data_IF_162657360074
#
_entry.id   IF_162657360074
#
_cell.length_a   1.000
_cell.length_b   1.000
_cell.length_c   1.000
_cell.angle_alpha   90.00
_cell.angle_beta   90.00
_cell.angle_gamma   90.00
#
_symmetry.space_group_name_H-M   'P 1'
#
loop_
_entity.id
_entity.type
_entity.pdbx_description
1 polymer ?
#
# COMPACT_ATOMS: atom_id res chain seq x y z
N UNK A 1 21.49 -1.68 -0.78
CA UNK A 1 21.37 -1.98 -2.60
C UNK A 1 19.96 -3.54 -2.80
N UNK A 2 19.06 -2.53 -3.65
CA UNK A 2 18.41 -3.72 -3.99
C UNK A 2 18.04 -2.69 -5.11
N UNK A 3 18.62 -4.00 -5.83
CA UNK A 3 18.58 -4.02 -7.77
C UNK A 3 17.27 -4.10 -8.62
N UNK A 4 16.81 -3.80 -9.15
CA UNK A 4 15.30 -4.14 -10.05
C UNK A 4 13.90 -4.03 -9.86
N UNK A 5 13.38 -3.11 -10.41
CA UNK A 5 11.89 -3.39 -10.98
C UNK A 5 11.15 -1.83 -10.15
N UNK A 6 10.94 -0.58 -10.31
CA UNK A 6 10.50 0.66 -10.26
C UNK A 6 8.87 0.10 -9.46
N UNK A 7 8.38 -1.03 -9.68
CA UNK A 7 6.80 -1.19 -9.59
C UNK A 7 7.06 -2.14 -8.22
N UNK A 8 7.69 -3.02 -7.44
CA UNK A 8 7.84 -3.39 -6.70
C UNK A 8 8.03 -2.72 -5.58
N UNK A 9 8.79 -1.82 -5.68
CA UNK A 9 9.26 -0.76 -4.55
C UNK A 9 8.36 -0.15 -4.31
N UNK A 10 7.14 0.27 -5.49
CA UNK A 10 6.09 1.24 -4.84
C UNK A 10 5.10 0.11 -3.79
N UNK A 11 4.82 -0.93 -4.43
CA UNK A 11 4.20 -1.75 -3.59
C UNK A 11 4.59 -1.98 -2.27
N UNK A 12 5.94 -2.27 -2.13
CA UNK A 12 6.55 -2.36 -0.71
C UNK A 12 6.46 -1.12 -0.02
N UNK A 13 6.07 0.41 -0.61
CA UNK A 13 6.82 1.28 0.37
C UNK A 13 5.24 1.25 0.79
N UNK A 14 3.88 1.49 -0.42
CA UNK A 14 2.67 1.56 -0.14
C UNK A 14 2.00 0.43 1.19
N UNK A 15 2.43 -0.87 1.03
CA UNK A 15 2.68 -1.83 2.40
C UNK A 15 3.15 -1.19 3.41
N UNK A 16 4.64 -1.26 3.23
CA UNK A 16 5.18 -0.76 4.77
C UNK A 16 4.78 1.05 5.43
N UNK A 17 3.80 1.78 4.37
CA UNK A 17 3.18 3.00 4.89
C UNK A 17 2.04 2.39 5.63
N UNK A 18 1.23 1.42 5.08
CA UNK A 18 0.06 0.87 5.55
C UNK A 18 0.30 0.12 6.66
N UNK A 19 1.20 -0.81 6.74
CA UNK A 19 1.28 -1.32 8.01
C UNK A 19 2.55 -0.64 9.30
N UNK A 20 3.07 0.66 8.59
CA UNK A 20 3.68 1.73 9.74
C UNK A 20 5.02 1.19 9.96
N UNK A 21 5.56 0.15 9.36
CA UNK A 21 7.06 -0.07 9.12
C UNK A 21 7.74 0.52 7.90
N UNK A 22 7.12 1.36 7.34
CA UNK A 22 8.33 2.32 6.29
C UNK A 22 9.13 2.96 6.91
N UNK A 23 10.35 2.65 6.18
CA UNK A 23 11.65 3.30 6.41
C UNK A 23 11.96 4.71 6.25
N UNK A 24 12.07 5.52 7.54
CA UNK A 24 12.96 6.98 6.68
C UNK A 24 13.29 7.49 5.98
N UNK A 25 14.15 6.78 5.50
CA UNK A 25 15.08 6.20 3.91
C UNK A 25 14.40 6.11 3.14
N UNK A 26 13.10 5.48 2.96
CA UNK A 26 12.36 5.05 1.80
C UNK A 26 11.14 6.15 1.89
N UNK A 27 10.88 6.63 2.93
CA UNK A 27 9.96 7.79 2.86
C UNK A 27 10.69 9.09 2.20
N UNK A 28 11.66 9.45 3.01
CA UNK A 28 12.35 10.77 2.25
C UNK A 28 12.98 10.26 0.33
N UNK A 29 13.09 9.07 -0.08
CA UNK A 29 12.64 8.59 -1.33
C UNK A 29 12.03 9.27 -2.11
N UNK A 30 10.39 8.37 -1.45
CA UNK A 30 9.36 8.86 -1.78
C UNK A 30 8.70 10.00 -2.02
N UNK A 31 9.16 10.51 -0.80
CA UNK A 31 8.89 12.13 -0.77
C UNK A 31 9.69 13.25 -1.69
N UNK A 32 10.39 12.84 -2.50
CA UNK A 32 11.32 13.35 -3.53
C UNK A 32 10.95 13.26 -4.49
N UNK A 33 9.99 12.08 -4.81
CA UNK A 33 9.73 12.27 -5.98
C UNK A 33 8.37 13.41 -6.36
N UNK A 34 8.72 13.88 -7.34
CA UNK A 34 7.67 14.71 -8.06
C UNK A 34 6.17 15.05 -8.19
N UNK A 35 5.54 13.79 -7.83
CA UNK A 35 4.10 13.27 -8.35
C UNK A 35 3.85 12.18 -7.01
N UNK A 36 2.89 12.99 -6.21
CA UNK A 36 2.08 12.17 -5.16
C UNK A 36 0.97 11.06 -5.57
N UNK A 37 0.36 11.44 -6.48
CA UNK A 37 -0.43 10.99 -6.87
C UNK A 37 -0.53 9.51 -7.01
N UNK A 38 0.08 8.85 -7.47
CA UNK A 38 0.76 7.14 -7.36
C UNK A 38 0.68 6.56 -6.04
N UNK A 39 0.98 6.97 -5.02
CA UNK A 39 0.97 6.52 -3.95
C UNK A 39 -0.46 6.73 -3.04
N UNK A 40 -1.30 7.93 -3.66
CA UNK A 40 -2.38 7.90 -2.94
C UNK A 40 -3.85 6.87 -3.73
N UNK A 41 -3.25 7.22 -5.38
CA UNK A 41 -4.19 5.89 -5.52
C UNK A 41 -3.77 4.64 -5.74
N UNK A 42 -2.94 4.53 -4.73
CA UNK A 42 -2.22 2.82 -4.47
C UNK A 42 -2.94 2.41 -2.95
N UNK A 43 -2.94 3.74 -2.04
CA UNK A 43 -3.44 3.60 -0.56
C UNK A 43 -4.80 3.54 -0.67
N UNK A 44 -5.86 3.93 -1.76
CA UNK A 44 -6.95 4.10 -1.81
C UNK A 44 -7.87 2.57 -2.60
N UNK A 45 -6.84 1.79 -2.97
CA UNK A 45 -7.10 0.67 -4.13
C UNK A 45 -7.08 0.02 -3.23
N UNK A 46 -6.00 -0.35 -1.86
CA UNK A 46 -5.66 -0.89 -1.15
C UNK A 46 -6.86 -0.89 0.48
N UNK A 47 -6.97 0.26 0.62
CA UNK A 47 -8.00 0.06 1.43
C UNK A 47 -9.21 0.14 1.25
N UNK A 48 -9.82 0.26 -0.30
CA UNK A 48 -11.01 -0.37 -1.02
C UNK A 48 -11.03 -1.69 -1.33
N UNK A 49 -9.78 -2.52 -1.19
CA UNK A 49 -10.30 -3.62 -1.60
C UNK A 49 -10.49 -4.45 0.39
N UNK A 50 -9.55 -3.80 0.93
CA UNK A 50 -9.45 -4.37 2.80
C UNK A 50 -10.96 -3.99 2.70
N UNK A 51 -11.63 -3.16 2.90
CA UNK A 51 -13.22 -3.23 3.43
C UNK A 51 -13.79 -3.92 2.47
N UNK A 52 -13.90 -4.14 1.24
CA UNK A 52 -14.34 -5.12 0.40
C UNK A 52 -14.42 -6.94 0.89
N UNK A 53 -13.06 -6.86 1.15
CA UNK A 53 -12.56 -8.21 1.91
C UNK A 53 -13.33 -8.27 3.25
N UNK A 54 -13.29 -7.62 3.73
CA UNK A 54 -13.96 -7.53 5.51
C UNK A 54 -15.52 -7.60 5.32
N UNK A 55 -16.21 -6.95 4.57
CA UNK A 55 -17.64 -7.49 3.93
C UNK A 55 -17.73 -8.79 3.28
N UNK A 56 -17.12 -9.17 2.56
CA UNK A 56 -17.15 -10.86 2.30
C UNK A 56 -16.72 -11.16 3.46
N UNK A 57 -15.70 -11.61 4.02
CA UNK A 57 -15.37 -12.33 5.21
C UNK A 57 -16.72 -12.11 6.20
N UNK A 58 -17.08 -10.98 6.42
CA UNK A 58 -18.15 -10.84 7.74
C UNK A 58 -19.63 -12.01 7.17
N UNK A 59 -19.89 -11.08 5.87
CA UNK A 59 -21.15 -11.89 5.12
C UNK A 59 -20.89 -13.70 4.83
N UNK A 60 -19.82 -13.87 4.44
CA UNK A 60 -19.68 -14.92 3.92
C UNK A 60 -18.85 -16.35 4.92
N UNK A 61 -17.88 -15.81 6.04
CA UNK A 61 -17.62 -17.19 6.60
C UNK A 61 -17.93 -16.55 8.35
N UNK A 62 -18.26 -15.39 8.79
CA UNK A 62 -18.49 -15.06 10.17
C UNK A 62 -20.03 -15.54 10.12
N UNK A 63 -20.93 -14.55 9.42
CA UNK A 63 -23.15 -14.85 9.12
C UNK A 63 -23.40 -15.68 8.24
N UNK A 64 -22.70 -16.83 7.97
CA UNK A 64 -23.22 -18.16 6.85
C UNK A 64 -23.42 -19.42 7.85
#
# INVERSE_FOLDING_TARGET
MASSTNKLALVQSVCAAMFGVQSGQKQEYDFSKKRFWPFALAGVLFVFLFVVGLIWFVNGVVLA
#
